data_IF_669108672913
#
_entry.id   IF_669108672913
#
_cell.length_a   1.000
_cell.length_b   1.000
_cell.length_c   1.000
_cell.angle_alpha   90.00
_cell.angle_beta   90.00
_cell.angle_gamma   90.00
#
_symmetry.space_group_name_H-M   'P 1'
#
loop_
_entity.id
_entity.type
_entity.pdbx_description
1 polymer ?
#
# COMPACT_ATOMS: atom_id res chain seq x y z
N UNK A 1 48.30 -14.84 0.65
CA UNK A 1 47.48 -15.86 1.50
C UNK A 1 46.26 -15.12 0.98
N UNK A 2 45.19 -15.41 0.47
CA UNK A 2 43.73 -14.86 -0.09
C UNK A 2 43.12 -14.93 1.27
N UNK A 3 42.69 -14.31 2.01
CA UNK A 3 41.85 -13.99 3.77
C UNK A 3 40.52 -13.45 2.44
N UNK A 4 39.73 -14.69 2.27
CA UNK A 4 38.52 -14.44 1.92
C UNK A 4 37.31 -14.29 2.67
N UNK A 5 37.31 -13.30 3.62
CA UNK A 5 36.33 -13.26 4.29
C UNK A 5 35.23 -14.09 4.18
N UNK A 6 34.68 -14.72 4.75
CA UNK A 6 32.97 -15.80 4.69
C UNK A 6 32.56 -14.72 5.24
N UNK A 7 31.32 -14.40 4.51
CA UNK A 7 30.41 -13.36 4.04
C UNK A 7 29.50 -14.14 5.23
N UNK A 8 29.00 -13.40 6.45
CA UNK A 8 28.17 -13.92 7.30
C UNK A 8 26.94 -13.67 7.19
N UNK A 9 26.12 -14.55 6.60
CA UNK A 9 24.43 -14.64 6.11
C UNK A 9 23.71 -13.93 7.52
N UNK A 10 24.10 -14.60 8.29
CA UNK A 10 22.83 -14.53 9.59
C UNK A 10 23.09 -12.60 9.88
N UNK A 11 24.36 -12.27 10.20
CA UNK A 11 24.77 -10.68 10.20
C UNK A 11 24.09 -10.03 9.13
N UNK A 12 23.84 -10.46 7.68
CA UNK A 12 23.08 -10.01 6.86
C UNK A 12 22.09 -9.42 6.57
N UNK A 13 21.20 -10.59 7.38
CA UNK A 13 19.85 -10.84 7.42
C UNK A 13 19.25 -9.77 8.94
N UNK A 14 20.37 -9.89 9.79
CA UNK A 14 20.00 -9.19 11.07
C UNK A 14 19.90 -7.94 10.76
N UNK A 15 20.91 -7.17 9.90
CA UNK A 15 20.84 -6.04 9.57
C UNK A 15 20.36 -5.14 8.86
N UNK A 16 19.34 -6.22 7.42
CA UNK A 16 18.37 -5.85 6.74
C UNK A 16 17.08 -5.97 7.73
N UNK A 17 16.43 -6.66 8.34
CA UNK A 17 15.43 -6.55 9.45
C UNK A 17 15.74 -5.28 10.26
N UNK A 18 17.12 -4.69 10.67
CA UNK A 18 17.47 -3.53 11.21
C UNK A 18 16.76 -2.98 10.46
N UNK A 19 17.40 -2.38 9.31
CA UNK A 19 17.10 -1.53 8.24
C UNK A 19 15.66 -0.92 7.80
N UNK A 20 14.52 -2.07 7.96
CA UNK A 20 13.37 -2.40 7.34
C UNK A 20 12.71 -1.72 8.51
N UNK A 21 12.99 -2.32 9.73
CA UNK A 21 12.44 -1.68 11.27
C UNK A 21 12.56 -0.37 11.25
N UNK A 22 14.26 0.22 11.09
CA UNK A 22 14.16 1.90 11.38
C UNK A 22 13.10 2.46 10.49
N UNK A 23 13.22 2.25 9.05
CA UNK A 23 12.38 2.95 7.94
C UNK A 23 10.81 2.72 7.99
N UNK A 24 10.30 1.64 8.95
CA UNK A 24 9.10 2.04 9.45
C UNK A 24 8.88 2.77 10.68
N UNK A 25 10.02 2.52 11.21
CA UNK A 25 9.92 3.91 12.61
C UNK A 25 9.67 5.04 12.06
N UNK A 26 10.93 5.47 11.19
CA UNK A 26 10.65 6.44 10.28
C UNK A 26 9.28 6.98 9.82
N UNK A 27 8.72 6.30 8.92
CA UNK A 27 7.48 6.06 8.05
C UNK A 27 6.60 6.69 8.90
N UNK A 28 6.57 5.86 10.48
CA UNK A 28 5.34 6.06 11.01
C UNK A 28 5.51 7.41 11.77
N UNK A 29 6.70 8.00 12.12
CA UNK A 29 6.61 9.25 12.91
C UNK A 29 6.60 10.36 11.55
N UNK A 30 7.07 10.48 10.46
CA UNK A 30 6.88 10.94 9.42
C UNK A 30 5.83 11.77 9.07
N UNK A 31 4.37 11.21 9.94
CA UNK A 31 2.91 12.01 9.24
C UNK A 31 2.40 10.99 7.77
N UNK A 32 3.10 10.05 7.16
CA UNK A 32 2.78 9.31 5.44
C UNK A 32 1.79 8.75 6.10
N UNK A 33 2.17 8.01 7.74
CA UNK A 33 0.38 7.20 7.79
C UNK A 33 -1.10 8.29 7.74
N UNK A 34 -0.34 9.59 8.33
CA UNK A 34 -1.31 11.04 8.25
C UNK A 34 -1.52 11.20 6.78
N UNK A 35 -1.10 11.41 6.17
CA UNK A 35 -0.88 11.94 4.49
C UNK A 35 -2.00 10.99 3.45
N UNK A 36 -1.40 9.69 3.86
CA UNK A 36 -2.12 8.68 2.56
C UNK A 36 -3.62 8.33 3.33
N UNK A 37 -3.68 8.48 4.84
CA UNK A 37 -5.06 8.27 4.85
C UNK A 37 -6.10 9.30 5.08
N UNK A 38 -5.55 10.85 5.12
CA UNK A 38 -6.30 11.91 5.00
C UNK A 38 -6.30 12.16 3.63
N UNK A 39 -5.55 11.86 2.60
CA UNK A 39 -6.45 11.64 1.33
C UNK A 39 -7.72 11.14 0.76
N UNK A 40 -7.09 9.74 1.66
CA UNK A 40 -8.62 9.03 1.62
C UNK A 40 -9.59 9.39 2.29
N UNK A 41 -9.51 10.14 3.47
CA UNK A 41 -10.62 10.56 3.77
C UNK A 41 -11.14 11.98 3.06
N UNK A 42 -10.49 12.79 2.32
CA UNK A 42 -10.26 13.99 1.96
C UNK A 42 -11.10 13.36 0.72
N UNK A 43 -10.80 12.68 -0.38
CA UNK A 43 -11.17 12.09 -0.97
C UNK A 43 -13.23 11.43 -1.32
N UNK A 44 -12.93 11.03 0.16
CA UNK A 44 -14.55 10.28 0.54
C UNK A 44 -15.06 11.50 0.69
N UNK A 45 -14.32 12.43 1.68
CA UNK A 45 -15.59 13.82 2.52
C UNK A 45 -15.88 14.24 1.09
N UNK A 46 -14.93 14.90 0.46
CA UNK A 46 -15.44 15.65 -1.03
C UNK A 46 -16.24 15.12 -2.40
N UNK A 47 -16.48 13.65 -2.13
CA UNK A 47 -17.55 13.13 -2.59
C UNK A 47 -18.92 13.09 -2.66
N UNK A 48 -18.81 13.05 -0.89
CA UNK A 48 -20.15 12.98 -0.25
C UNK A 48 -20.45 14.71 -0.13
N UNK A 49 -19.79 15.56 -0.05
CA UNK A 49 -20.13 17.01 -0.05
C UNK A 49 -20.86 17.29 -1.42
N UNK A 50 -20.22 17.01 -2.88
CA UNK A 50 -20.88 16.84 -3.89
C UNK A 50 -22.17 16.04 -3.95
N UNK A 51 -21.93 14.89 -3.94
CA UNK A 51 -23.29 14.21 -3.52
C UNK A 51 -24.52 14.91 -2.54
N UNK A 52 -23.89 15.16 -1.22
CA UNK A 52 -25.25 15.90 -0.72
C UNK A 52 -25.91 17.12 -1.34
N UNK A 53 -25.01 17.94 -2.71
CA UNK A 53 -25.47 19.00 -2.91
C UNK A 53 -26.32 18.65 -4.19
N UNK A 54 -25.86 18.25 -4.57
CA UNK A 54 -26.37 17.09 -6.16
C UNK A 54 -27.85 17.14 -5.93
N UNK A 55 -28.35 16.26 -4.89
CA UNK A 55 -29.56 15.58 -3.95
C UNK A 55 -29.95 16.82 -3.75
N UNK A 56 -29.39 18.58 -2.95
CA UNK A 56 -30.29 19.69 -2.32
C UNK A 56 -30.78 19.95 -4.03
N UNK A 57 -29.83 19.95 -4.99
CA UNK A 57 -30.33 20.68 -6.06
C UNK A 57 -31.15 19.66 -7.22
N UNK A 58 -31.99 18.87 -6.61
CA UNK A 58 -33.05 18.10 -7.06
C UNK A 58 -32.04 17.27 -8.35
N UNK A 59 -31.14 17.05 -8.93
CA UNK A 59 -30.69 16.58 -9.97
C UNK A 59 -30.99 14.66 -9.83
N UNK A 60 -30.82 14.16 -10.89
CA UNK A 60 -31.11 12.60 -10.90
C UNK A 60 -29.93 12.09 -10.51
N UNK A 61 -29.58 11.79 -9.29
CA UNK A 61 -28.17 11.23 -9.11
C UNK A 61 -28.33 9.80 -8.93
N UNK A 62 -27.39 9.36 -9.95
CA UNK A 62 -27.16 7.83 -10.08
C UNK A 62 -26.05 7.63 -9.23
N UNK A 63 -25.77 6.43 -8.15
CA UNK A 63 -25.03 6.53 -7.27
C UNK A 63 -23.80 5.47 -8.10
N UNK A 64 -23.91 4.93 -9.22
CA UNK A 64 -23.09 4.13 -10.00
C UNK A 64 -21.96 5.50 -10.75
N UNK A 65 -22.97 6.57 -10.96
CA UNK A 65 -21.73 7.66 -11.50
C UNK A 65 -20.25 8.36 -10.36
N UNK A 66 -20.49 7.98 -9.28
CA UNK A 66 -19.95 8.46 -8.25
C UNK A 66 -18.65 7.52 -7.69
N UNK A 67 -19.20 6.03 -7.71
CA UNK A 67 -19.13 4.65 -7.71
C UNK A 67 -18.28 4.47 -9.18
N UNK A 68 -17.72 5.16 -9.89
CA UNK A 68 -17.48 4.74 -11.22
C UNK A 68 -16.17 5.06 -11.06
N UNK A 69 -15.34 3.69 -11.18
CA UNK A 69 -14.33 2.85 -10.74
C UNK A 69 -12.88 3.86 -11.22
N UNK A 70 -12.63 4.76 -10.40
CA UNK A 70 -11.17 5.52 -10.58
C UNK A 70 -10.09 4.13 -10.63
N UNK A 71 -10.07 3.76 -11.34
CA UNK A 71 -9.31 2.44 -11.90
C UNK A 71 -7.60 3.11 -12.61
N UNK A 72 -7.03 4.43 -10.96
CA UNK A 72 -6.00 4.60 -11.57
C UNK A 72 -4.88 3.26 -11.18
N UNK A 73 -4.43 2.68 -12.50
CA UNK A 73 -3.44 1.66 -12.00
C UNK A 73 -2.22 2.32 -11.23
N UNK A 74 -1.96 1.63 -10.22
CA UNK A 74 -1.03 1.89 -9.33
C UNK A 74 0.12 0.60 -8.93
N UNK A 75 -0.14 0.04 -9.68
CA UNK A 75 1.00 -0.78 -10.25
C UNK A 75 2.43 -0.21 -10.60
N UNK A 76 3.55 -0.17 -9.36
CA UNK A 76 4.39 -0.42 -10.14
C UNK A 76 5.63 -1.11 -9.36
N UNK A 77 6.74 -0.97 -9.87
CA UNK A 77 7.75 -2.48 -9.37
C UNK A 77 7.67 -3.05 -8.16
N UNK A 78 7.62 -2.34 -7.33
CA UNK A 78 7.51 -2.71 -5.68
C UNK A 78 5.76 -3.72 -5.44
N UNK A 79 4.93 -3.05 -5.93
CA UNK A 79 3.41 -3.65 -6.06
C UNK A 79 3.51 -4.87 -6.87
N UNK A 80 4.05 -4.94 -7.99
CA UNK A 80 4.40 -6.22 -8.28
C UNK A 80 4.85 -6.86 -7.71
N UNK A 81 6.40 -6.79 -7.20
CA UNK A 81 7.06 -7.46 -7.03
C UNK A 81 6.80 -8.14 -5.25
N UNK A 82 5.70 -7.40 -4.62
CA UNK A 82 4.34 -7.91 -3.62
C UNK A 82 3.71 -9.03 -4.01
N UNK A 83 3.16 -8.26 -4.93
CA UNK A 83 2.11 -9.53 -5.84
C UNK A 83 2.48 -10.72 -5.84
N UNK A 84 3.65 -10.66 -6.64
CA UNK A 84 4.30 -12.21 -6.95
C UNK A 84 4.70 -12.75 -5.58
N UNK A 85 5.26 -12.00 -4.59
CA UNK A 85 5.44 -13.00 -3.23
C UNK A 85 4.06 -13.40 -2.95
N UNK A 86 3.38 -12.07 -2.81
CA UNK A 86 2.02 -13.40 -1.89
C UNK A 86 1.36 -14.36 -2.88
N UNK A 87 1.02 -13.94 -4.19
CA UNK A 87 0.95 -15.43 -5.13
C UNK A 87 1.61 -16.58 -4.93
N UNK A 88 3.15 -16.61 -4.53
CA UNK A 88 3.76 -17.75 -4.36
C UNK A 88 3.27 -18.15 -2.49
N UNK A 89 3.40 -16.66 -1.69
CA UNK A 89 3.03 -17.89 -0.44
C UNK A 89 1.92 -18.49 -0.54
N UNK A 90 0.86 -17.68 -1.40
CA UNK A 90 -0.61 -18.67 -1.31
C UNK A 90 -0.81 -19.42 -1.82
N UNK A 91 0.18 -20.32 -3.11
CA UNK A 91 0.23 -21.21 -4.07
C UNK A 91 0.79 -22.56 -3.04
N UNK A 92 1.77 -21.77 -2.23
CA UNK A 92 2.21 -22.93 -1.03
C UNK A 92 1.95 -22.91 -0.21
N UNK A 93 0.81 -22.12 0.58
CA UNK A 93 -0.48 -22.53 1.80
C UNK A 93 -1.04 -23.84 0.85
N UNK A 94 -2.17 -23.19 -0.04
CA UNK A 94 -2.98 -23.96 -0.79
C UNK A 94 -2.37 -25.16 -1.29
N UNK A 95 -1.30 -25.41 -1.55
CA UNK A 95 -0.78 -26.35 -2.11
C UNK A 95 -0.20 -27.71 -0.52
N UNK A 96 -0.14 -27.15 0.58
CA UNK A 96 0.04 -27.84 1.92
C UNK A 96 -1.19 -28.78 2.49
N UNK A 97 -2.62 -27.85 1.88
CA UNK A 97 -4.23 -28.96 2.34
C UNK A 97 -3.63 -29.59 1.04
#
# INVERSE_FOLDING_TARGET
MDNKKKTNWFKIGLICLFVIYISLYFMKSSGYYDGAMRQRVEFTDSQIEQFESDIKKGENVDLNEYLKDQNKDYTNAASKLGYVFSKNVDRFLNKGI
#
